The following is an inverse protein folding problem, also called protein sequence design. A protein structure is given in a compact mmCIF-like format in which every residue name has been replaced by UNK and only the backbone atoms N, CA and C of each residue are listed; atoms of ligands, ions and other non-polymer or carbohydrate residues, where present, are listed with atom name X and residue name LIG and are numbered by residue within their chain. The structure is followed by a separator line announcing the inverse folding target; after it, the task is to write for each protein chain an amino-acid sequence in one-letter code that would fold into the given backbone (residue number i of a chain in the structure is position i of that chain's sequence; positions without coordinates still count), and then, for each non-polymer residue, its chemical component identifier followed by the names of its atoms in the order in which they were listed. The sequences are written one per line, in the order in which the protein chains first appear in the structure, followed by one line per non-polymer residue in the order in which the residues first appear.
data_IF_860746988796
#
_entry.id   IF_860746988796
#
_cell.length_a   1.000
_cell.length_b   1.000
_cell.length_c   1.000
_cell.angle_alpha   90.00
_cell.angle_beta   90.00
_cell.angle_gamma   90.00
#
_symmetry.space_group_name_H-M   'P 1'
#
loop_
_entity.id
_entity.type
_entity.pdbx_description
1 polymer ?
#
# COMPACT_ATOMS: atom_id res chain seq x y z
N UNK A 1 33.32 -18.16 -30.96
CA UNK A 1 34.39 -19.70 -30.43
C UNK A 1 34.12 -19.57 -28.72
N UNK A 2 33.05 -20.13 -28.34
CA UNK A 2 33.02 -20.11 -26.88
C UNK A 2 33.90 -20.36 -26.21
N UNK A 3 35.16 -19.64 -25.67
CA UNK A 3 35.80 -20.25 -24.86
C UNK A 3 35.49 -20.83 -23.39
N UNK A 4 35.84 -22.37 -22.81
CA UNK A 4 35.16 -23.09 -21.82
C UNK A 4 35.92 -21.65 -20.54
N UNK A 5 34.51 -21.81 -19.80
CA UNK A 5 35.15 -21.43 -18.25
C UNK A 5 36.37 -22.42 -17.22
N UNK A 6 37.13 -21.34 -17.10
CA UNK A 6 37.96 -22.15 -16.19
C UNK A 6 37.68 -21.97 -14.54
N UNK A 7 37.95 -22.98 -13.99
CA UNK A 7 37.23 -23.65 -12.62
C UNK A 7 37.01 -22.42 -11.72
N UNK A 8 38.30 -21.64 -11.72
CA UNK A 8 38.32 -20.38 -10.51
C UNK A 8 36.94 -19.66 -11.47
N UNK A 9 37.39 -19.33 -12.43
CA UNK A 9 35.70 -18.53 -12.96
C UNK A 9 34.47 -19.33 -12.62
N UNK A 10 34.51 -20.11 -12.15
CA UNK A 10 33.09 -20.87 -12.45
C UNK A 10 33.11 -20.84 -11.19
N UNK A 11 33.82 -21.29 -9.81
CA UNK A 11 33.75 -21.08 -8.18
C UNK A 11 33.15 -19.37 -7.84
N UNK A 12 33.84 -18.56 -8.73
CA UNK A 12 33.83 -16.91 -8.59
C UNK A 12 32.27 -16.86 -9.02
N UNK A 13 31.72 -17.60 -10.14
CA UNK A 13 30.72 -17.07 -10.62
C UNK A 13 29.42 -17.26 -10.12
N UNK A 14 29.59 -18.48 -9.59
CA UNK A 14 28.62 -19.19 -8.47
C UNK A 14 28.10 -18.93 -7.03
N UNK A 15 29.84 -18.53 -6.33
CA UNK A 15 29.58 -17.72 -5.51
C UNK A 15 28.87 -16.11 -5.57
N UNK A 16 29.14 -15.51 -6.43
CA UNK A 16 28.39 -14.29 -6.93
C UNK A 16 26.98 -14.15 -7.14
N UNK A 17 26.44 -15.71 -7.50
CA UNK A 17 24.99 -16.07 -7.59
C UNK A 17 24.96 -16.47 -6.38
N UNK A 18 25.18 -16.99 -5.56
CA UNK A 18 24.36 -17.31 -4.46
C UNK A 18 24.45 -16.46 -3.18
N UNK A 19 25.45 -15.20 -3.48
CA UNK A 19 25.44 -14.06 -2.23
C UNK A 19 24.50 -12.88 -3.17
N UNK A 20 24.10 -13.43 -4.03
CA UNK A 20 23.18 -12.02 -4.97
C UNK A 20 21.47 -12.85 -4.14
N UNK A 21 21.40 -13.98 -4.65
CA UNK A 21 19.88 -14.82 -3.96
C UNK A 21 19.96 -14.77 -2.94
N UNK A 22 21.12 -15.10 -1.77
CA UNK A 22 20.63 -14.96 -0.11
C UNK A 22 20.78 -13.24 0.03
N UNK A 23 21.16 -12.43 -0.64
CA UNK A 23 21.62 -11.35 -0.55
C UNK A 23 19.91 -10.83 -0.47
N UNK A 24 19.53 -11.20 -2.32
CA UNK A 24 18.10 -11.03 -1.81
C UNK A 24 16.89 -11.10 -1.46
N UNK A 25 16.83 -11.90 -0.79
CA UNK A 25 16.35 -12.85 0.00
C UNK A 25 16.35 -12.55 1.66
N UNK A 26 17.85 -12.04 2.06
CA UNK A 26 17.66 -11.16 3.40
C UNK A 26 17.29 -9.74 3.17
N UNK A 27 16.93 -9.13 2.32
CA UNK A 27 17.23 -7.71 1.54
C UNK A 27 15.14 -7.77 2.32
N UNK A 28 14.87 -8.53 1.23
CA UNK A 28 12.84 -8.79 1.53
C UNK A 28 13.02 -8.89 3.00
N UNK A 29 13.39 -10.59 3.34
CA UNK A 29 13.17 -10.29 4.99
C UNK A 29 13.39 -9.24 5.68
N UNK A 30 14.40 -8.64 5.47
CA UNK A 30 14.65 -7.43 6.31
C UNK A 30 13.18 -6.02 6.18
N UNK A 31 12.99 -5.94 4.84
CA UNK A 31 11.97 -5.16 4.55
C UNK A 31 10.37 -5.18 5.19
N UNK A 32 9.97 -6.51 5.31
CA UNK A 32 8.80 -7.20 5.97
C UNK A 32 8.92 -7.40 7.49
N UNK A 33 10.31 -7.16 7.63
CA UNK A 33 10.60 -7.13 9.36
C UNK A 33 10.30 -5.48 9.75
N UNK A 34 10.59 -4.91 8.74
CA UNK A 34 10.68 -3.13 8.81
C UNK A 34 8.91 -2.83 8.87
N UNK A 35 8.35 -3.25 8.16
CA UNK A 35 6.76 -3.57 8.39
C UNK A 35 5.83 -3.54 9.43
N UNK A 36 6.40 -5.10 10.60
CA UNK A 36 6.14 -5.24 11.73
C UNK A 36 6.53 -4.32 12.26
N UNK A 37 8.15 -3.45 12.74
CA UNK A 37 8.36 -2.29 13.21
C UNK A 37 7.33 -1.10 13.06
N UNK A 38 6.26 -1.47 12.15
CA UNK A 38 5.73 0.30 12.09
C UNK A 38 6.80 0.76 11.39
N UNK A 39 7.82 1.07 10.48
CA UNK A 39 8.85 1.91 9.73
C UNK A 39 8.06 2.61 8.78
N UNK A 40 6.70 2.33 8.16
CA UNK A 40 5.90 2.80 7.23
C UNK A 40 4.53 3.19 7.67
N UNK A 41 3.88 3.33 9.45
CA UNK A 41 3.44 3.40 9.96
C UNK A 41 2.78 2.47 10.54
N UNK A 42 1.50 2.14 11.45
CA UNK A 42 0.53 1.15 11.82
C UNK A 42 -0.24 0.56 10.81
N UNK A 43 0.11 -0.68 10.85
CA UNK A 43 -0.81 -1.36 9.95
C UNK A 43 -2.21 -1.59 10.93
N UNK A 44 -3.39 -1.71 10.07
CA UNK A 44 -4.96 -1.58 10.11
C UNK A 44 -4.97 -2.75 11.10
N UNK A 45 -5.79 -3.38 12.34
CA UNK A 45 -6.18 -4.13 13.12
C UNK A 45 -7.03 -5.01 11.86
N UNK A 46 -7.03 -6.46 12.41
CA UNK A 46 -7.68 -7.26 11.68
C UNK A 46 -9.71 -6.59 11.72
N UNK A 47 -9.93 -6.12 12.88
CA UNK A 47 -11.63 -5.82 13.01
C UNK A 47 -11.53 -4.46 12.18
N UNK A 48 -10.43 -3.70 12.12
CA UNK A 48 -10.56 -2.64 10.55
C UNK A 48 -10.50 -3.15 8.98
N UNK A 49 -9.90 -4.32 8.88
CA UNK A 49 -10.23 -5.42 7.67
C UNK A 49 -11.13 -5.72 7.61
N UNK A 50 -12.28 -6.80 8.54
CA UNK A 50 -13.25 -7.13 8.53
C UNK A 50 -14.41 -6.30 8.09
N UNK A 51 -14.44 -5.07 9.29
CA UNK A 51 -15.14 -3.73 8.97
C UNK A 51 -14.81 -2.80 8.80
N UNK A 52 -14.28 -1.91 7.68
CA UNK A 52 -13.88 -1.19 7.02
C UNK A 52 -14.68 -0.01 7.58
N UNK A 53 -14.55 0.86 8.43
CA UNK A 53 -14.90 2.55 8.37
C UNK A 53 -15.13 2.99 7.41
N UNK A 54 -16.46 2.99 6.81
CA UNK A 54 -17.04 4.18 6.03
C UNK A 54 -16.79 5.78 6.41
N UNK A 55 -15.50 6.88 5.82
CA UNK A 55 -15.65 7.62 6.64
C UNK A 55 -17.16 8.95 6.22
N UNK A 56 -18.44 8.24 5.63
CA UNK A 56 -18.97 8.99 4.90
C UNK A 56 -20.13 9.74 5.76
N UNK A 57 -20.37 10.72 5.68
CA UNK A 57 -20.87 11.78 7.04
C UNK A 57 -22.30 11.10 6.51
N UNK A 58 -23.26 11.04 8.09
CA UNK A 58 -24.42 11.03 7.71
C UNK A 58 -25.65 11.78 7.44
N UNK A 59 -26.52 11.63 6.73
CA UNK A 59 -27.30 12.96 6.26
C UNK A 59 -28.68 13.03 7.30
N UNK A 60 -29.47 13.65 7.81
CA UNK A 60 -30.35 13.87 8.32
C UNK A 60 -31.11 14.78 6.80
N UNK A 61 -32.46 13.91 6.84
CA UNK A 61 -33.22 14.22 5.86
C UNK A 61 -34.40 14.63 6.38
N UNK A 62 -34.98 15.38 5.77
CA UNK A 62 -36.63 15.73 6.49
C UNK A 62 -37.54 15.03 5.32
N UNK A 63 -39.19 14.85 6.01
CA UNK A 63 -40.08 14.02 5.64
C UNK A 63 -40.29 14.43 3.94
N UNK A 64 -39.66 15.94 3.50
CA UNK A 64 -39.76 16.46 2.06
C UNK A 64 -38.88 15.87 1.23
N UNK A 65 -37.76 15.11 1.60
CA UNK A 65 -36.59 14.64 0.84
C UNK A 65 -35.48 15.80 1.18
N UNK A 66 -35.74 16.72 1.81
CA UNK A 66 -34.11 18.17 1.82
C UNK A 66 -33.53 17.57 3.21
N UNK A 67 -32.31 17.64 2.76
CA UNK A 67 -30.93 17.42 3.73
C UNK A 67 -31.33 18.69 4.97
N UNK A 68 -31.42 18.46 6.35
CA UNK A 68 -31.44 19.43 7.48
C UNK A 68 -30.33 19.30 7.63
N UNK A 69 -29.24 18.42 7.47
CA UNK A 69 -27.65 18.55 8.74
C UNK A 69 -27.12 17.35 7.92
N UNK A 70 -25.33 17.51 8.79
CA UNK A 70 -25.10 16.35 8.65
C UNK A 70 -24.26 16.18 9.78
N UNK A 71 -24.27 14.64 10.22
CA UNK A 71 -23.26 14.28 11.64
C UNK A 71 -22.40 13.31 10.97
N UNK A 72 -21.18 13.40 11.43
CA UNK A 72 -19.74 13.17 11.04
C UNK A 72 -18.64 13.01 11.70
N UNK A 73 -17.63 12.08 11.87
CA UNK A 73 -16.52 12.25 12.55
C UNK A 73 -15.02 13.25 11.62
N UNK A 74 -15.66 12.55 10.75
CA UNK A 74 -14.60 13.06 9.22
C UNK A 74 -16.01 13.99 7.89
N UNK A 75 -15.86 14.55 8.14
CA UNK A 75 -16.35 15.49 6.82
C UNK A 75 -16.21 14.71 5.46
N UNK A 76 -16.66 13.98 5.38
CA UNK A 76 -16.85 13.04 3.96
C UNK A 76 -17.38 13.12 2.89
N UNK A 77 -17.68 13.21 1.25
CA UNK A 77 -18.61 12.95 0.62
C UNK A 77 -18.33 11.83 -0.36
N UNK A 78 -19.11 11.20 -1.07
CA UNK A 78 -18.47 10.40 -1.88
C UNK A 78 -18.80 10.96 -3.46
N UNK A 79 -17.49 11.39 -4.17
CA UNK A 79 -17.48 11.51 -5.41
C UNK A 79 -16.79 10.98 -6.32
N UNK A 80 -17.16 10.79 -7.53
CA UNK A 80 -16.82 10.69 -9.04
C UNK A 80 -15.89 11.43 -9.50
N UNK A 81 -15.28 11.27 -10.14
CA UNK A 81 -13.69 11.97 -11.04
C UNK A 81 -14.63 13.20 -11.69
N UNK A 82 -16.09 12.79 -12.41
CA UNK A 82 -16.48 13.31 -13.21
C UNK A 82 -17.08 14.81 -12.33
N UNK A 83 -17.79 14.76 -11.05
CA UNK A 83 -18.39 15.54 -10.18
C UNK A 83 -17.26 16.73 -10.01
N UNK A 84 -15.43 16.09 -9.98
CA UNK A 84 -14.89 16.94 -9.38
C UNK A 84 -14.80 18.26 -10.92
N UNK A 85 -14.43 19.81 -10.54
CA UNK A 85 -14.21 20.64 -11.37
C UNK A 85 -13.33 20.58 -11.79
N UNK A 86 -12.66 20.72 -12.95
CA UNK A 86 -11.85 20.66 -13.94
C UNK A 86 -10.71 21.83 -13.61
N UNK A 87 -10.97 22.97 -13.08
CA UNK A 87 -9.97 23.32 -12.61
C UNK A 87 -9.56 23.73 -11.15
N UNK A 88 -9.12 22.48 -10.61
CA UNK A 88 -9.07 21.94 -9.08
C UNK A 88 -8.23 20.36 -9.76
N UNK A 89 -8.23 20.00 -10.83
CA UNK A 89 -7.16 19.00 -11.64
C UNK A 89 -6.43 19.54 -12.24
N UNK A 90 -4.96 18.97 -11.92
CA UNK A 90 -3.66 19.26 -12.54
C UNK A 90 -3.48 17.83 -13.60
#
# INVERSE_FOLDING_TARGET
MNKPLSAADEKRYNLRIWKIVIGGIALFAIFISMMGFGLFGTLPSFRDIEHPKSNQASEIIADDGRTLGTYFVQNRSNVTYKEISPNVIN
#
